data_IF_121589686404
#
_entry.id   IF_121589686404
#
_cell.length_a   1.000
_cell.length_b   1.000
_cell.length_c   1.000
_cell.angle_alpha   90.00
_cell.angle_beta   90.00
_cell.angle_gamma   90.00
#
_symmetry.space_group_name_H-M   'P 1'
#
loop_
_entity.id
_entity.type
_entity.pdbx_description
1 polymer ?
#
# COMPACT_ATOMS: atom_id res chain seq x y z
N UNK A 1 27.07 -19.24 5.75
CA UNK A 1 26.40 -19.42 5.79
C UNK A 1 24.91 -18.15 6.56
N UNK A 2 24.63 -17.38 6.03
CA UNK A 2 23.81 -16.32 6.73
C UNK A 2 22.10 -16.73 5.95
N UNK A 3 21.03 -17.44 7.00
CA UNK A 3 20.21 -17.81 6.89
C UNK A 3 19.22 -16.82 7.14
N UNK A 4 18.88 -17.05 5.13
CA UNK A 4 17.98 -16.54 4.66
C UNK A 4 16.79 -16.90 5.67
N UNK A 5 16.03 -16.28 6.61
CA UNK A 5 15.03 -16.64 7.18
C UNK A 5 13.91 -15.78 6.74
N UNK A 6 13.25 -16.47 5.91
CA UNK A 6 11.53 -16.42 5.20
C UNK A 6 11.03 -15.69 7.08
N UNK A 7 9.78 -15.04 6.49
CA UNK A 7 8.73 -14.41 7.18
C UNK A 7 8.24 -13.19 7.86
N UNK A 8 7.42 -12.84 7.77
CA UNK A 8 6.49 -11.93 8.07
C UNK A 8 7.59 -10.41 7.85
N UNK A 9 8.81 -10.41 7.90
CA UNK A 9 9.39 -8.74 7.96
C UNK A 9 8.98 -7.91 6.27
N UNK A 10 8.99 -6.55 7.00
CA UNK A 10 8.76 -5.65 6.23
C UNK A 10 7.93 -5.35 5.22
N UNK A 11 6.55 -4.94 5.34
CA UNK A 11 5.90 -3.92 4.94
C UNK A 11 6.78 -2.95 4.79
N UNK A 12 7.43 -2.46 3.78
CA UNK A 12 7.52 -1.35 3.12
C UNK A 12 6.15 -0.36 2.60
N UNK A 13 5.95 0.26 2.70
CA UNK A 13 4.56 1.60 2.07
C UNK A 13 5.51 2.84 2.31
N UNK A 14 5.73 2.87 0.90
CA UNK A 14 5.91 4.12 0.11
C UNK A 14 4.87 5.07 0.03
N UNK A 15 5.06 6.50 1.08
CA UNK A 15 4.07 7.55 0.91
C UNK A 15 4.28 8.47 -0.10
N UNK A 16 3.80 8.96 -1.07
CA UNK A 16 4.14 10.21 -1.65
C UNK A 16 2.87 10.97 -1.35
N UNK A 17 4.08 12.40 -1.34
CA UNK A 17 3.37 13.51 -1.06
C UNK A 17 3.61 15.06 -1.89
N UNK A 18 2.34 15.51 -2.68
CA UNK A 18 2.56 16.73 -2.89
C UNK A 18 1.60 17.59 -3.65
N UNK A 19 0.97 18.49 -2.32
CA UNK A 19 0.70 20.15 -3.18
C UNK A 19 0.13 21.05 -2.64
N UNK A 20 1.24 22.13 -2.06
CA UNK A 20 1.05 23.69 -1.62
C UNK A 20 1.80 24.37 -2.25
N UNK A 21 0.99 25.68 -2.10
CA UNK A 21 1.71 26.97 -3.41
C UNK A 21 3.14 27.51 -3.29
N UNK A 22 3.43 27.74 -4.13
CA UNK A 22 4.58 28.70 -4.79
C UNK A 22 5.85 27.95 -3.94
N UNK A 23 6.59 27.90 -5.12
CA UNK A 23 8.01 28.55 -5.41
C UNK A 23 9.61 28.33 -6.38
N UNK A 24 9.68 28.33 -7.51
CA UNK A 24 10.51 29.01 -8.02
C UNK A 24 11.54 27.82 -8.42
N UNK A 25 11.51 26.18 -7.93
CA UNK A 25 12.15 25.31 -8.18
C UNK A 25 11.08 24.02 -8.89
N UNK A 26 12.15 22.85 -9.32
CA UNK A 26 11.47 21.63 -9.82
C UNK A 26 11.44 20.90 -8.43
N UNK A 27 10.68 21.06 -7.41
CA UNK A 27 10.76 20.66 -5.94
C UNK A 27 10.29 19.41 -6.49
N UNK A 28 11.41 18.19 -6.15
CA UNK A 28 11.88 16.66 -5.87
C UNK A 28 10.46 16.74 -5.04
N UNK A 29 9.18 15.54 -4.83
CA UNK A 29 8.78 14.87 -4.22
C UNK A 29 9.25 14.69 -3.00
N UNK A 30 8.76 14.71 -1.18
CA UNK A 30 9.13 13.99 -0.39
C UNK A 30 8.72 12.90 -0.39
N UNK A 31 9.62 11.72 -0.20
CA UNK A 31 9.09 10.44 0.03
C UNK A 31 9.21 10.09 1.35
N UNK A 32 7.99 9.50 1.77
CA UNK A 32 7.46 9.18 3.37
C UNK A 32 7.66 7.68 3.51
N UNK A 33 8.65 6.81 4.29
CA UNK A 33 8.65 5.44 4.52
C UNK A 33 8.53 5.02 5.80
N UNK A 34 7.56 4.21 5.59
CA UNK A 34 6.76 3.64 7.40
C UNK A 34 7.88 2.10 6.99
N UNK A 35 8.54 2.00 8.33
CA UNK A 35 9.03 0.98 9.07
C UNK A 35 8.90 0.04 10.04
N UNK A 36 8.86 -0.79 10.07
CA UNK A 36 8.64 -1.52 11.54
C UNK A 36 10.00 -1.86 12.00
N UNK A 37 9.89 -1.53 13.19
CA UNK A 37 11.40 -1.58 14.33
C UNK A 37 11.37 -2.57 15.13
N UNK A 38 10.78 -3.82 15.31
CA UNK A 38 10.82 -4.60 15.55
C UNK A 38 10.71 -5.97 14.85
N UNK A 39 9.90 -7.09 15.40
CA UNK A 39 9.41 -8.37 14.64
C UNK A 39 8.25 -8.39 14.08
N UNK A 40 7.85 -7.37 13.63
CA UNK A 40 6.41 -7.68 13.28
C UNK A 40 5.05 -6.67 14.14
N UNK A 41 3.92 -6.76 13.45
CA UNK A 41 2.59 -6.67 13.93
C UNK A 41 2.90 -5.24 15.18
N UNK A 42 3.72 -4.30 14.97
CA UNK A 42 3.72 -2.89 15.78
C UNK A 42 2.55 -2.01 15.21
N UNK A 43 1.38 -2.71 14.11
CA UNK A 43 0.50 -1.71 13.99
C UNK A 43 0.46 -0.68 12.74
N UNK A 44 1.23 -0.98 11.87
CA UNK A 44 2.01 0.02 10.91
C UNK A 44 0.63 0.41 9.73
N UNK A 45 -0.03 -0.81 9.27
CA UNK A 45 -1.34 -0.54 8.93
C UNK A 45 -2.25 0.83 9.23
N UNK A 46 -2.43 0.58 10.32
CA UNK A 46 -3.39 1.71 11.47
C UNK A 46 -2.27 3.14 10.91
N UNK A 47 -1.29 3.29 11.16
CA UNK A 47 -0.24 4.27 10.57
C UNK A 47 -0.35 5.09 9.37
N UNK A 48 -0.21 3.78 8.15
CA UNK A 48 -0.61 4.08 7.31
C UNK A 48 -1.60 4.38 6.54
N UNK A 49 -2.58 3.91 7.22
CA UNK A 49 -4.22 4.72 6.60
C UNK A 49 -4.33 5.90 7.66
N UNK A 50 -4.13 6.61 8.32
CA UNK A 50 -4.44 8.16 9.10
C UNK A 50 -2.68 8.53 8.32
N UNK A 51 -1.77 8.10 7.77
CA UNK A 51 -1.39 8.97 6.59
C UNK A 51 -1.69 9.18 5.46
N UNK A 52 -2.57 8.62 4.65
CA UNK A 52 -3.41 8.21 3.54
C UNK A 52 -4.17 9.28 3.07
N UNK A 53 -4.59 9.70 4.11
CA UNK A 53 -5.43 11.11 3.88
C UNK A 53 -5.08 11.94 3.32
N UNK A 54 -3.75 12.07 3.46
CA UNK A 54 -3.08 13.78 3.06
C UNK A 54 -1.77 13.23 2.04
N UNK A 55 -2.25 11.97 1.48
CA UNK A 55 -1.11 11.68 0.36
C UNK A 55 -1.66 11.09 -1.03
N UNK A 56 -1.11 11.56 -1.75
CA UNK A 56 -1.86 10.88 -3.76
C UNK A 56 -0.75 9.88 -3.94
N UNK A 57 -0.01 9.11 -3.52
CA UNK A 57 0.22 8.11 -3.78
C UNK A 57 0.85 7.08 -2.85
N UNK A 58 0.38 6.00 -2.69
CA UNK A 58 0.93 4.89 -2.09
C UNK A 58 1.26 3.82 -3.03
N UNK A 59 2.74 3.24 -2.32
CA UNK A 59 2.70 1.93 -2.84
C UNK A 59 3.65 0.63 -1.60
N UNK A 60 3.40 -0.44 -1.92
CA UNK A 60 4.17 -1.50 -1.13
C UNK A 60 5.52 -1.76 -2.18
N UNK A 61 6.45 -2.02 -1.41
CA UNK A 61 7.82 -2.38 -2.08
C UNK A 61 8.32 -3.60 -1.53
N UNK A 62 8.37 -4.13 -0.47
CA UNK A 62 8.52 -5.27 -0.17
C UNK A 62 7.66 -6.50 0.24
N UNK A 63 7.87 -7.31 0.93
CA UNK A 63 6.91 -9.09 0.88
C UNK A 63 6.25 -9.37 0.54
N UNK A 64 4.94 -10.03 0.39
CA UNK A 64 3.55 -10.82 -0.24
C UNK A 64 2.91 -10.45 0.70
N UNK A 65 1.84 -11.62 0.41
CA UNK A 65 0.47 -11.93 1.13
C UNK A 65 0.70 -12.13 2.25
N UNK A 66 1.70 -12.51 3.33
CA UNK A 66 2.06 -13.03 4.46
C UNK A 66 1.79 -11.93 5.86
N UNK A 67 0.91 -10.68 5.16
CA UNK A 67 0.59 -9.54 6.57
C UNK A 67 -0.71 -9.14 5.81
N UNK A 68 -1.56 -9.25 6.86
CA UNK A 68 -3.13 -8.86 6.46
C UNK A 68 -3.03 -7.51 7.53
N UNK A 69 -4.04 -6.46 7.05
CA UNK A 69 -4.05 -5.38 7.29
C UNK A 69 -5.54 -4.97 7.34
N UNK A 70 -6.27 -5.09 7.98
CA UNK A 70 -7.96 -4.42 8.04
C UNK A 70 -7.99 -3.04 8.28
N UNK A 71 -9.23 -2.10 7.12
CA UNK A 71 -9.36 -0.81 7.54
C UNK A 71 -11.00 -0.91 7.94
N UNK A 72 -11.03 0.37 8.54
CA UNK A 72 -12.75 0.54 8.41
C UNK A 72 -12.80 2.11 7.46
N UNK A 73 -13.58 2.08 6.64
CA UNK A 73 -13.77 3.10 5.82
C UNK A 73 -15.20 2.95 5.61
N UNK A 74 -15.82 4.63 5.79
CA UNK A 74 -17.35 4.84 5.16
C UNK A 74 -18.31 3.29 6.09
N UNK A 75 -18.02 2.97 6.63
CA UNK A 75 -18.69 2.27 7.90
C UNK A 75 -18.48 0.68 6.75
N UNK A 76 -17.85 0.46 6.02
CA UNK A 76 -17.35 -0.80 5.03
C UNK A 76 -16.01 -1.12 5.77
N UNK A 77 -16.00 -2.37 6.51
CA UNK A 77 -14.98 -3.28 6.69
C UNK A 77 -14.08 -4.01 4.98
N UNK A 78 -13.03 -3.56 5.41
CA UNK A 78 -11.86 -4.03 4.04
C UNK A 78 -10.64 -4.69 4.80
N UNK A 79 -10.17 -5.88 4.11
CA UNK A 79 -9.24 -6.85 4.36
C UNK A 79 -8.24 -6.50 3.36
N UNK A 80 -7.14 -6.05 3.44
CA UNK A 80 -6.14 -6.13 2.63
C UNK A 80 -4.54 -6.84 2.83
N UNK A 81 -3.96 -7.20 2.00
CA UNK A 81 -2.74 -8.29 1.70
C UNK A 81 -1.70 -7.95 0.90
N UNK A 82 -1.91 -7.69 0.14
CA UNK A 82 -1.39 -7.65 -1.05
C UNK A 82 -1.37 -5.99 -1.47
N UNK A 83 -2.76 -5.64 -1.83
CA UNK A 83 -3.20 -4.17 -2.25
C UNK A 83 -3.36 -2.97 -0.78
N UNK A 84 -1.88 -1.58 -1.62
CA UNK A 84 -2.27 -1.12 -0.60
C UNK A 84 -3.57 -0.45 -0.33
N UNK A 85 -3.57 -0.05 1.12
CA UNK A 85 -4.82 0.12 2.18
C UNK A 85 -5.34 1.71 1.08
N UNK A 86 -4.24 2.76 0.30
CA UNK A 86 -4.72 3.78 -0.93
C UNK A 86 -5.61 3.36 -1.22
N UNK A 87 -6.03 2.24 -1.76
CA UNK A 87 -7.18 2.25 -2.22
C UNK A 87 -8.48 2.05 -1.88
N UNK A 88 -8.49 2.59 -1.02
CA UNK A 88 -9.78 3.47 -0.44
C UNK A 88 -10.15 5.07 -0.57
N UNK A 89 -8.83 5.65 -1.17
CA UNK A 89 -9.13 6.73 -1.29
C UNK A 89 -8.69 6.81 -3.07
N UNK A 90 -9.75 7.91 -3.64
CA UNK A 90 -10.09 7.58 -5.15
C UNK A 90 -9.24 8.45 -5.77
N UNK A 91 -8.64 9.39 -4.94
CA UNK A 91 -7.76 10.24 -5.37
C UNK A 91 -5.81 9.93 -5.02
N UNK A 92 -5.67 8.89 -4.69
CA UNK A 92 -4.36 7.97 -4.11
C UNK A 92 -4.19 7.05 -5.09
N UNK A 93 -3.11 7.08 -5.82
CA UNK A 93 -2.83 6.11 -6.85
C UNK A 93 -1.68 5.30 -5.83
N UNK A 94 -2.16 3.49 -6.13
CA UNK A 94 -1.39 2.91 -5.63
C UNK A 94 -0.65 1.63 -6.74
N UNK A 95 0.39 1.66 -5.98
CA UNK A 95 1.80 0.94 -6.71
C UNK A 95 2.28 -0.43 -5.83
N UNK A 96 2.26 -1.66 -6.39
CA UNK A 96 2.80 -2.82 -6.20
C UNK A 96 4.40 -2.79 -6.85
N UNK A 97 5.64 -2.39 -6.34
CA UNK A 97 6.62 -2.16 -6.29
C UNK A 97 7.50 -3.33 -6.86
N UNK A 98 8.56 -3.65 -7.47
CA UNK A 98 9.29 -4.67 -7.78
C UNK A 98 9.68 -5.56 -7.46
N UNK A 99 10.17 -5.09 -5.58
CA UNK A 99 10.19 -6.28 -4.15
C UNK A 99 9.47 -7.25 -3.95
N UNK A 100 7.77 -6.67 -4.21
CA UNK A 100 6.80 -7.83 -3.85
C UNK A 100 6.76 -9.12 -4.71
N UNK A 101 6.49 -9.95 -4.05
CA UNK A 101 6.05 -11.59 -3.98
C UNK A 101 4.20 -11.09 -4.45
N UNK A 102 4.03 -11.65 -5.86
CA UNK A 102 2.69 -11.38 -5.68
C UNK A 102 1.83 -12.62 -6.04
N UNK A 103 1.11 -13.35 -5.65
CA UNK A 103 0.59 -14.54 -5.68
C UNK A 103 -0.80 -13.71 -5.94
N UNK A 104 -0.78 -14.11 -7.39
CA UNK A 104 -2.29 -13.34 -8.32
C UNK A 104 -3.39 -14.46 -7.80
N UNK A 105 -3.60 -15.48 -7.21
CA UNK A 105 -5.00 -15.97 -6.76
C UNK A 105 -5.45 -15.34 -6.02
N UNK A 106 -4.46 -15.14 -4.91
CA UNK A 106 -5.02 -14.02 -3.56
C UNK A 106 -5.27 -12.97 -4.32
N UNK A 107 -4.67 -12.44 -4.99
CA UNK A 107 -4.55 -10.89 -5.15
C UNK A 107 -5.91 -10.44 -5.91
N UNK A 108 -6.07 -11.60 -6.97
CA UNK A 108 -7.52 -11.49 -7.79
C UNK A 108 -8.99 -11.93 -6.43
N UNK A 109 -8.60 -12.53 -5.71
CA UNK A 109 -9.68 -13.19 -4.48
C UNK A 109 -9.49 -12.20 -3.86
N UNK A 110 -8.48 -11.24 -3.03
CA UNK A 110 -8.42 -10.08 -2.76
C UNK A 110 -9.51 -8.64 -3.33
N UNK A 111 -9.02 -8.47 -4.13
CA UNK A 111 -9.91 -7.54 -5.45
C UNK A 111 -11.16 -7.70 -5.28
N UNK A 112 -11.92 -8.80 -5.73
CA UNK A 112 -12.84 -9.42 -5.45
C UNK A 112 -13.58 -9.41 -4.18
N UNK A 113 -13.30 -9.93 -3.03
CA UNK A 113 -13.74 -9.85 -1.36
C UNK A 113 -13.48 -7.85 -0.98
N UNK A 114 -12.98 -7.20 -1.85
CA UNK A 114 -13.17 -6.02 -1.59
C UNK A 114 -13.60 -5.14 -2.29
N UNK A 115 -14.39 -5.54 -3.73
CA UNK A 115 -15.07 -4.95 -4.45
C UNK A 115 -14.71 -4.08 -5.19
N UNK A 116 -13.36 -4.00 -5.54
CA UNK A 116 -12.25 -2.98 -6.70
C UNK A 116 -11.95 -3.49 -7.74
N UNK A 117 -13.09 -4.09 -8.12
CA UNK A 117 -12.61 -5.01 -9.80
C UNK A 117 -12.95 -4.10 -10.40
N UNK A 118 -14.00 -3.01 -10.44
CA UNK A 118 -14.22 -2.02 -11.78
C UNK A 118 -13.50 -1.10 -11.75
N UNK A 119 -12.44 -1.19 -12.58
CA UNK A 119 -12.11 0.31 -13.30
C UNK A 119 -11.98 -0.51 -14.59
N UNK A 120 -13.26 0.49 -15.30
CA UNK A 120 -13.48 -0.21 -16.99
C UNK A 120 -12.46 0.08 -18.00
N UNK A 121 -11.56 -0.14 -19.07
CA UNK A 121 -10.70 -0.17 -19.33
C UNK A 121 -9.71 -0.27 -19.74
N UNK A 122 -9.01 -1.40 -18.77
CA UNK A 122 -7.23 -2.20 -18.99
C UNK A 122 -7.69 -3.15 -20.05
N UNK A 123 -8.63 -3.68 -20.20
CA UNK A 123 -8.73 -4.37 -21.36
C UNK A 123 -8.44 -4.39 -23.16
N UNK A 124 -8.65 -3.07 -22.98
CA UNK A 124 -8.69 -2.17 -24.11
C UNK A 124 -7.10 -1.70 -24.28
N UNK A 125 -5.92 -2.16 -24.31
CA UNK A 125 -4.93 -1.77 -24.40
C UNK A 125 -3.98 -2.81 -25.14
#
# INVERSE_FOLDING_TARGET
LINFLTSKHICLSYILNKFQHSHKYPSFGVVSVLLGAQWGDEGKGKIIDYLIENNDVTARCQGGNNAGHTVVANGRKYDFHILPSGIISPKCFNIIGNGVVVNLDAFFAELTHNGVDDEPGWEKR
#
